data_IF_835319514499
#
_entry.id   IF_835319514499
#
_cell.length_a   1.000
_cell.length_b   1.000
_cell.length_c   1.000
_cell.angle_alpha   90.00
_cell.angle_beta   90.00
_cell.angle_gamma   90.00
#
_symmetry.space_group_name_H-M   'P 1'
#
loop_
_entity.id
_entity.type
_entity.pdbx_description
1 polymer ?
#
# COMPACT_ATOMS: atom_id res chain seq x y z
N UNK A 1 32.43 74.42 -7.22
CA UNK A 1 31.98 73.07 -7.58
C UNK A 1 33.08 72.48 -8.39
N UNK A 2 33.33 71.58 -8.08
CA UNK A 2 33.97 70.28 -9.16
C UNK A 2 33.55 68.63 -8.84
N UNK A 3 33.02 68.53 -9.97
CA UNK A 3 32.21 67.09 -9.75
C UNK A 3 33.49 65.81 -9.54
N UNK A 4 33.89 64.85 -8.68
CA UNK A 4 34.60 63.93 -8.79
C UNK A 4 33.99 62.73 -9.62
N UNK A 5 33.82 62.30 -11.16
CA UNK A 5 33.72 61.34 -11.54
C UNK A 5 33.83 60.06 -11.35
N UNK A 6 33.29 58.92 -10.83
CA UNK A 6 33.57 57.54 -10.25
C UNK A 6 33.07 56.80 -11.54
N UNK A 7 34.50 56.00 -12.32
CA UNK A 7 34.44 54.98 -13.20
C UNK A 7 34.28 53.73 -12.31
N UNK A 8 33.36 53.36 -12.49
CA UNK A 8 33.32 51.37 -12.01
C UNK A 8 33.93 51.14 -12.67
N UNK A 9 34.97 50.54 -12.14
CA UNK A 9 35.65 49.06 -12.77
C UNK A 9 34.89 47.50 -12.53
N UNK A 10 35.05 47.11 -13.47
CA UNK A 10 34.32 45.49 -13.79
C UNK A 10 34.83 44.84 -12.68
N UNK A 11 34.01 44.67 -11.48
CA UNK A 11 34.14 44.01 -10.05
C UNK A 11 32.87 42.92 -9.43
N UNK A 12 31.85 42.64 -9.93
CA UNK A 12 30.66 42.02 -9.29
C UNK A 12 30.35 40.82 -9.52
N UNK A 13 31.16 39.94 -9.37
CA UNK A 13 30.63 38.28 -8.94
C UNK A 13 31.41 37.55 -8.34
N UNK A 14 31.60 37.94 -6.97
CA UNK A 14 31.46 36.85 -6.23
C UNK A 14 30.86 37.42 -4.73
N UNK A 15 29.81 36.39 -4.44
CA UNK A 15 29.44 36.58 -3.22
C UNK A 15 27.58 36.07 -3.76
N UNK A 16 27.55 34.82 -4.03
CA UNK A 16 26.05 34.57 -4.26
C UNK A 16 26.28 32.45 -4.23
N UNK A 17 26.61 32.16 -3.11
CA UNK A 17 26.87 30.87 -3.00
C UNK A 17 26.54 30.29 -1.75
N UNK A 18 26.33 30.34 -0.65
CA UNK A 18 26.51 30.32 0.60
C UNK A 18 25.41 30.35 1.27
N UNK A 19 24.22 29.93 0.82
CA UNK A 19 22.46 30.09 1.60
C UNK A 19 21.58 28.73 0.91
N UNK A 20 22.49 27.68 0.20
CA UNK A 20 21.50 26.41 -0.06
C UNK A 20 22.45 25.30 0.43
N UNK A 21 22.22 25.52 2.04
CA UNK A 21 22.88 24.06 2.97
C UNK A 21 21.51 24.54 3.64
N UNK A 22 20.98 23.48 4.26
CA UNK A 22 20.27 23.15 5.64
C UNK A 22 18.92 23.53 5.12
N UNK A 23 17.91 22.87 4.11
CA UNK A 23 16.85 22.41 3.91
C UNK A 23 17.26 21.19 4.59
N UNK A 24 16.83 20.87 5.61
CA UNK A 24 16.52 19.34 5.75
C UNK A 24 15.19 18.89 4.89
N UNK A 25 16.31 18.15 3.60
CA UNK A 25 15.61 17.48 2.48
C UNK A 25 15.07 16.26 3.35
N UNK A 26 13.80 16.26 4.12
CA UNK A 26 13.17 15.54 4.98
C UNK A 26 12.74 14.48 3.59
N UNK A 27 13.37 13.82 3.90
CA UNK A 27 13.76 12.15 2.60
C UNK A 27 12.64 11.59 3.45
N UNK A 28 11.16 11.96 2.78
CA UNK A 28 9.99 11.18 3.33
C UNK A 28 9.78 9.95 2.73
N UNK A 29 10.26 9.39 3.98
CA UNK A 29 10.62 7.65 4.20
C UNK A 29 9.59 6.89 2.99
N UNK A 30 9.46 6.63 2.41
CA UNK A 30 8.69 5.89 1.51
C UNK A 30 7.95 4.85 2.61
N UNK A 31 6.16 4.96 2.23
CA UNK A 31 5.51 4.01 3.52
C UNK A 31 5.26 3.17 2.17
N UNK A 32 5.30 2.04 2.85
CA UNK A 32 4.71 0.48 2.00
C UNK A 32 3.61 -0.22 2.26
N UNK A 33 2.87 0.56 3.33
CA UNK A 33 1.30 0.21 3.35
C UNK A 33 1.49 -0.91 3.86
N UNK A 34 0.05 -1.54 4.06
CA UNK A 34 -0.01 -2.92 4.50
C UNK A 34 0.03 -3.79 3.20
N UNK A 35 1.58 -3.93 2.41
CA UNK A 35 1.64 -4.92 1.35
C UNK A 35 2.96 -5.71 2.20
N UNK A 36 2.83 -7.23 2.05
CA UNK A 36 3.87 -8.01 2.52
C UNK A 36 5.13 -8.26 1.97
N UNK A 37 6.27 -8.17 2.25
CA UNK A 37 7.39 -8.92 1.55
C UNK A 37 7.35 -10.95 2.09
N UNK A 38 6.81 -11.39 2.93
CA UNK A 38 6.39 -12.33 3.17
C UNK A 38 8.12 -13.05 3.81
N UNK A 39 8.24 -12.43 4.77
CA UNK A 39 10.13 -13.52 4.88
C UNK A 39 10.13 -13.93 7.00
N UNK A 40 8.83 -13.85 7.23
CA UNK A 40 9.06 -14.52 8.32
C UNK A 40 7.47 -15.44 8.58
N UNK A 41 7.97 -16.80 9.19
CA UNK A 41 6.57 -17.32 9.71
C UNK A 41 6.85 -17.79 11.31
N UNK A 42 6.27 -17.01 12.01
CA UNK A 42 6.10 -17.21 13.58
C UNK A 42 4.87 -18.41 13.87
N UNK A 43 5.29 -19.62 14.14
CA UNK A 43 4.66 -20.83 14.45
C UNK A 43 3.02 -20.27 15.03
N UNK A 44 2.66 -19.91 14.58
CA UNK A 44 0.75 -19.47 15.33
C UNK A 44 0.14 -17.93 14.55
N UNK A 45 0.62 -17.66 13.84
CA UNK A 45 0.40 -16.58 12.92
C UNK A 45 0.26 -16.34 11.37
N UNK A 46 -0.71 -16.43 11.03
CA UNK A 46 -0.24 -16.89 9.45
C UNK A 46 0.39 -16.37 8.22
N UNK A 47 0.57 -14.70 8.93
CA UNK A 47 1.09 -13.77 7.46
C UNK A 47 2.46 -12.67 8.42
N UNK A 48 3.61 -13.19 9.50
CA UNK A 48 4.07 -11.98 9.65
C UNK A 48 4.84 -11.54 9.03
N UNK A 49 4.79 -11.30 7.74
CA UNK A 49 5.41 -10.77 6.62
C UNK A 49 5.51 -9.28 6.36
N UNK A 50 4.64 -8.44 7.23
CA UNK A 50 4.83 -7.06 6.29
C UNK A 50 5.69 -6.42 7.08
N UNK A 51 6.09 -5.07 7.15
CA UNK A 51 5.65 -4.49 5.59
C UNK A 51 6.69 -4.90 4.17
N UNK A 52 6.22 -4.60 3.08
CA UNK A 52 7.21 -4.67 2.12
C UNK A 52 8.62 -4.11 2.05
N UNK A 53 9.43 -4.60 1.41
CA UNK A 53 10.75 -3.61 1.70
C UNK A 53 11.40 -3.15 0.23
N UNK A 54 12.56 -2.28 0.22
CA UNK A 54 12.73 -1.81 -0.75
C UNK A 54 13.40 -2.82 -1.83
N UNK A 55 14.06 -3.78 -1.06
CA UNK A 55 14.76 -4.92 -1.84
C UNK A 55 14.01 -5.99 -2.78
N UNK A 56 12.23 -5.56 -2.15
CA UNK A 56 11.67 -6.57 -3.32
C UNK A 56 11.28 -5.97 -4.46
N UNK A 57 11.71 -4.52 -4.42
CA UNK A 57 10.51 -3.37 -5.05
C UNK A 57 9.18 -3.14 -4.67
N UNK A 58 8.75 -4.00 -3.21
CA UNK A 58 7.29 -3.36 -2.55
C UNK A 58 6.50 -2.03 -3.13
N UNK A 59 5.17 -2.58 -3.48
CA UNK A 59 4.41 -1.05 -3.52
C UNK A 59 4.72 -0.22 -2.33
N UNK A 60 4.79 1.26 -2.84
CA UNK A 60 5.52 2.02 -1.91
C UNK A 60 4.78 3.17 -2.21
N UNK A 61 3.86 4.30 -1.43
CA UNK A 61 4.04 5.77 -1.89
C UNK A 61 4.95 6.59 -1.23
N UNK A 62 5.38 7.93 -1.59
CA UNK A 62 6.12 8.87 -0.75
C UNK A 62 5.29 9.77 0.49
N UNK A 63 4.37 9.75 0.19
CA UNK A 63 3.30 11.05 0.86
C UNK A 63 2.01 10.31 0.67
N UNK A 64 1.17 9.05 1.90
CA UNK A 64 -0.08 8.84 1.84
C UNK A 64 -0.98 9.59 2.60
N UNK A 65 -0.46 10.43 3.35
CA UNK A 65 -1.35 11.79 3.88
C UNK A 65 -1.95 12.73 3.36
N UNK A 66 -1.87 12.21 1.91
CA UNK A 66 -2.97 13.09 0.88
C UNK A 66 -4.26 12.88 0.74
N UNK A 67 -3.98 11.40 0.33
CA UNK A 67 -5.01 10.49 -0.43
C UNK A 67 -4.48 8.84 -0.52
N UNK A 68 -5.88 8.26 0.55
CA UNK A 68 -5.45 7.08 1.10
C UNK A 68 -6.97 6.59 0.99
N UNK A 69 -7.00 5.07 1.04
CA UNK A 69 -8.19 4.00 1.26
C UNK A 69 -8.95 4.53 2.11
N UNK A 70 -10.14 3.62 2.69
CA UNK A 70 -10.56 4.00 3.93
C UNK A 70 -11.44 5.04 4.03
N UNK A 71 -11.33 5.26 5.49
CA UNK A 71 -11.89 6.80 6.42
C UNK A 71 -10.99 7.27 6.95
N UNK A 72 -9.50 6.49 7.46
CA UNK A 72 -8.92 6.58 8.33
C UNK A 72 -7.48 6.22 8.64
N UNK A 73 -6.93 7.02 9.70
CA UNK A 73 -5.34 6.27 9.76
C UNK A 73 -5.57 5.81 11.50
N UNK A 74 -5.70 4.58 11.55
CA UNK A 74 -5.91 3.76 12.97
C UNK A 74 -4.44 2.91 13.55
N UNK A 75 -3.82 2.48 14.06
CA UNK A 75 -2.36 2.20 14.19
C UNK A 75 -2.01 0.74 14.13
N UNK A 76 -0.53 0.99 13.18
CA UNK A 76 0.35 -0.34 12.67
C UNK A 76 1.76 0.20 12.99
N UNK A 77 2.47 -0.46 12.71
CA UNK A 77 4.05 -0.03 12.74
C UNK A 77 5.22 0.17 12.11
N UNK A 78 4.84 0.36 10.41
CA UNK A 78 5.21 0.24 9.72
C UNK A 78 5.12 1.00 8.44
N UNK A 79 3.76 1.05 8.10
CA UNK A 79 2.81 2.92 7.40
C UNK A 79 3.23 3.97 8.07
N UNK A 80 3.37 4.63 7.37
CA UNK A 80 3.18 6.40 8.31
C UNK A 80 1.59 6.31 9.05
N UNK A 81 0.88 5.86 7.86
CA UNK A 81 -0.36 5.42 8.29
C UNK A 81 -0.68 4.41 9.09
N UNK A 82 -0.50 4.18 10.24
CA UNK A 82 -0.43 3.41 11.02
C UNK A 82 -1.96 2.86 11.52
N UNK A 83 -2.14 1.84 10.32
CA UNK A 83 -2.97 0.34 11.17
C UNK A 83 -4.25 -0.19 11.08
N UNK A 84 -4.44 -0.66 12.22
CA UNK A 84 -5.37 -2.18 12.68
C UNK A 84 -7.05 -1.33 12.27
N UNK A 85 -7.58 -1.40 10.99
CA UNK A 85 -8.94 -2.11 10.52
C UNK A 85 -8.20 -2.52 9.05
N UNK A 86 -8.71 -3.15 8.19
CA UNK A 86 -8.84 -3.37 7.17
C UNK A 86 -10.37 -2.50 6.39
N UNK A 87 -10.21 -1.11 6.79
CA UNK A 87 -11.38 -0.25 7.09
C UNK A 87 -11.86 -0.37 5.47
N UNK A 88 -11.21 -0.30 4.49
CA UNK A 88 -11.88 -0.23 2.84
C UNK A 88 -12.33 -1.75 2.82
N UNK A 89 -11.98 -2.94 3.63
CA UNK A 89 -13.30 -4.05 3.33
C UNK A 89 -14.79 -3.56 3.80
N UNK A 90 -14.18 -2.93 5.05
CA UNK A 90 -16.04 -2.58 5.72
C UNK A 90 -16.61 -1.42 4.94
N UNK A 91 -15.85 -0.36 4.60
CA UNK A 91 -16.10 0.94 4.14
C UNK A 91 -16.61 0.60 2.55
N UNK A 92 -15.46 0.46 1.83
CA UNK A 92 -14.88 0.97 0.56
C UNK A 92 -15.49 1.82 0.62
N UNK A 93 -14.04 2.57 0.04
CA UNK A 93 -13.92 4.42 0.65
C UNK A 93 -12.62 4.75 0.25
N UNK A 94 -12.72 5.89 -0.54
CA UNK A 94 -11.49 6.83 -0.62
C UNK A 94 -11.06 8.21 0.02
N UNK A 95 -10.51 8.15 0.79
CA UNK A 95 -10.52 9.74 1.82
C UNK A 95 -8.69 10.31 1.43
N UNK A 96 -9.60 11.90 0.59
CA UNK A 96 -8.70 12.73 0.48
C UNK A 96 -8.24 13.77 0.81
N UNK A 97 -7.12 13.13 2.15
CA UNK A 97 -6.86 14.83 3.15
C UNK A 97 -6.56 16.08 2.72
N UNK A 98 -5.95 16.19 1.81
CA UNK A 98 -5.11 17.42 1.23
C UNK A 98 -4.76 17.24 -0.49
N UNK A 99 -5.32 15.90 -1.07
CA UNK A 99 -5.50 15.47 -2.29
C UNK A 99 -6.38 16.27 -3.16
N UNK A 100 -6.19 17.00 -4.28
CA UNK A 100 -7.42 17.71 -5.78
C UNK A 100 -6.82 16.78 -6.67
N UNK A 101 -8.25 16.37 -7.22
CA UNK A 101 -8.08 15.42 -8.89
C UNK A 101 -8.39 14.44 -8.63
N UNK A 102 -8.42 13.89 -9.99
CA UNK A 102 -8.81 12.46 -9.99
C UNK A 102 -7.79 11.48 -9.52
N UNK A 103 -8.10 10.16 -9.01
CA UNK A 103 -7.29 9.45 -8.59
C UNK A 103 -7.87 7.75 -9.11
N UNK A 104 -7.26 6.54 -8.57
CA UNK A 104 -7.41 5.62 -9.70
C UNK A 104 -7.36 4.36 -8.64
N UNK A 105 -8.21 3.65 -8.54
CA UNK A 105 -7.74 1.99 -8.02
C UNK A 105 -7.91 0.79 -8.32
N UNK A 106 -6.99 0.28 -8.51
CA UNK A 106 -6.13 -1.24 -8.55
C UNK A 106 -6.69 -2.50 -8.20
N UNK A 107 -7.14 -3.19 -8.50
CA UNK A 107 -6.79 -4.50 -7.94
C UNK A 107 -6.68 -5.78 -8.47
N UNK A 108 -5.51 -6.18 -7.90
CA UNK A 108 -4.80 -7.74 -8.09
C UNK A 108 -5.35 -8.62 -7.14
N UNK A 109 -5.96 -9.84 -8.15
CA UNK A 109 -6.84 -10.77 -6.92
C UNK A 109 -6.15 -12.42 -7.00
N UNK A 110 -5.43 -13.17 -6.05
CA UNK A 110 -4.77 -14.76 -6.74
C UNK A 110 -5.85 -15.25 -7.27
N UNK A 111 -6.13 -15.63 -8.49
CA UNK A 111 -7.59 -16.45 -8.72
C UNK A 111 -6.92 -17.64 -9.08
N UNK A 112 -5.79 -18.11 -9.75
CA UNK A 112 -5.29 -19.69 -9.76
C UNK A 112 -4.44 -20.08 -8.84
N UNK A 113 -4.73 -19.32 -7.68
CA UNK A 113 -4.11 -19.98 -6.70
C UNK A 113 -2.34 -20.57 -6.69
N UNK A 114 -1.84 -20.12 -7.52
CA UNK A 114 0.10 -19.98 -8.11
C UNK A 114 0.79 -19.42 -7.47
N UNK A 115 0.22 -18.06 -6.92
CA UNK A 115 0.51 -17.42 -5.66
C UNK A 115 0.70 -17.95 -4.19
N UNK A 116 1.70 -18.57 -3.79
CA UNK A 116 2.08 -19.54 -2.68
C UNK A 116 1.93 -18.33 -1.35
N UNK A 117 0.52 -18.00 -1.27
CA UNK A 117 0.05 -17.03 -0.63
C UNK A 117 -0.98 -18.69 1.05
N UNK A 118 -0.41 -17.87 1.88
CA UNK A 118 0.54 -16.72 2.93
C UNK A 118 2.02 -18.43 2.86
N UNK A 119 2.78 -17.02 3.25
CA UNK A 119 4.48 -17.60 3.61
C UNK A 119 5.35 -19.00 3.84
N UNK A 120 5.04 -19.09 2.28
CA UNK A 120 5.69 -20.24 1.41
C UNK A 120 6.56 -19.92 0.83
N UNK A 121 7.04 -18.63 -0.33
CA UNK A 121 7.70 -18.54 -1.18
C UNK A 121 7.16 -16.85 -0.96
N UNK A 122 8.47 -16.28 -1.15
CA UNK A 122 8.79 -14.54 -0.85
C UNK A 122 8.57 -13.67 -1.78
N UNK A 123 8.09 -14.25 -2.38
CA UNK A 123 6.86 -13.54 -3.21
C UNK A 123 5.55 -13.98 -3.72
N UNK A 124 4.27 -12.77 -3.25
CA UNK A 124 3.50 -12.87 -4.30
C UNK A 124 3.71 -12.40 -5.70
N UNK A 125 3.51 -13.18 -7.13
CA UNK A 125 3.81 -12.83 -8.09
C UNK A 125 2.33 -12.66 -9.23
N UNK A 126 1.64 -11.27 -8.68
CA UNK A 126 0.85 -10.66 -9.27
C UNK A 126 1.25 -10.63 -10.48
N UNK A 127 1.98 -10.86 -10.98
CA UNK A 127 2.90 -11.16 -12.12
C UNK A 127 1.88 -11.61 -13.88
N UNK A 128 0.78 -12.24 -13.40
CA UNK A 128 -0.13 -12.39 -14.45
C UNK A 128 -1.54 -11.44 -14.74
N UNK A 129 -1.62 -11.35 -16.46
CA UNK A 129 -2.67 -10.41 -16.54
C UNK A 129 -4.10 -11.35 -15.99
N UNK A 130 -3.91 -12.25 -15.59
CA UNK A 130 -5.24 -13.06 -15.07
C UNK A 130 -5.65 -12.47 -13.55
N UNK A 131 -4.53 -11.95 -12.82
CA UNK A 131 -4.82 -11.63 -11.53
C UNK A 131 -5.57 -10.15 -11.43
N UNK A 132 -5.60 -9.97 -12.16
CA UNK A 132 -6.19 -8.04 -12.46
C UNK A 132 -7.64 -8.50 -12.48
N UNK A 133 -8.21 -7.88 -11.38
CA UNK A 133 -10.11 -7.99 -11.26
C UNK A 133 -10.53 -6.30 -11.49
N UNK A 134 -9.55 -5.34 -11.20
CA UNK A 134 -10.16 -3.54 -11.29
C UNK A 134 -8.88 -3.24 -12.20
N UNK A 135 -8.74 -2.61 -12.97
CA UNK A 135 -7.89 -2.39 -13.84
C UNK A 135 -8.23 -0.19 -13.62
N UNK A 136 -7.91 0.40 -13.24
CA UNK A 136 -7.80 1.75 -13.08
C UNK A 136 -9.53 2.21 -12.82
N UNK A 137 -9.98 2.04 -12.29
CA UNK A 137 -11.10 2.42 -11.35
C UNK A 137 -10.93 3.97 -10.65
N UNK A 138 -11.83 4.82 -12.18
CA UNK A 138 -11.41 6.27 -12.00
C UNK A 138 -12.29 6.56 -10.45
N UNK A 139 -11.70 7.03 -9.49
CA UNK A 139 -12.07 8.34 -8.55
C UNK A 139 -12.07 9.67 -9.12
N UNK A 140 -13.40 10.49 -9.74
CA UNK A 140 -13.11 11.79 -10.64
C UNK A 140 -13.21 12.68 -9.68
N UNK A 141 -12.50 14.42 -9.65
CA UNK A 141 -12.67 15.46 -8.99
C UNK A 141 -13.11 15.14 -7.39
N UNK A 142 -11.83 14.72 -6.63
CA UNK A 142 -11.95 14.75 -5.29
C UNK A 142 -11.02 16.04 -4.53
N UNK A 143 -12.05 16.33 -3.92
CA UNK A 143 -11.01 17.57 -3.16
C UNK A 143 -11.08 17.23 -1.52
N UNK A 144 -9.96 18.54 -0.98
CA UNK A 144 -9.35 18.08 0.11
C UNK A 144 -10.62 17.54 1.07
N UNK A 145 -10.52 16.89 2.66
CA UNK A 145 -11.71 16.94 3.71
C UNK A 145 -12.57 16.04 2.92
N UNK A 146 -12.56 15.50 1.63
CA UNK A 146 -13.49 14.68 1.09
C UNK A 146 -13.61 12.91 1.56
N UNK A 147 -14.29 12.59 2.09
CA UNK A 147 -14.41 11.00 1.98
C UNK A 147 -15.40 10.82 0.54
N UNK A 148 -15.24 9.18 0.33
CA UNK A 148 -15.95 9.19 -1.07
C UNK A 148 -15.91 7.84 -0.88
N UNK A 149 -17.38 7.09 -0.88
CA UNK A 149 -17.77 5.52 -1.62
C UNK A 149 -17.56 5.01 -2.51
N UNK A 150 -16.64 4.03 -2.82
CA UNK A 150 -16.90 3.78 -4.11
C UNK A 150 -17.03 2.33 -3.81
N UNK A 151 -17.52 1.62 -4.91
CA UNK A 151 -17.72 0.22 -5.45
C UNK A 151 -17.09 -0.58 -5.96
N UNK A 152 -16.19 -1.57 -5.42
CA UNK A 152 -14.61 -2.26 -5.87
C UNK A 152 -15.39 -4.33 -5.36
N UNK A 153 -15.27 -4.87 -6.77
CA UNK A 153 -15.59 -5.97 -5.98
C UNK A 153 -14.45 -7.16 -5.71
N UNK A 154 -14.56 -6.98 -4.40
CA UNK A 154 -13.74 -7.81 -3.48
C UNK A 154 -14.35 -9.14 -3.25
N UNK A 155 -12.95 -10.17 -3.09
CA UNK A 155 -13.44 -11.10 -3.04
C UNK A 155 -13.01 -12.01 -1.31
N UNK A 156 -13.81 -12.46 -1.20
CA UNK A 156 -13.80 -13.08 0.65
C UNK A 156 -13.33 -14.13 0.81
N UNK A 157 -12.75 -14.82 -0.29
CA UNK A 157 -12.20 -16.23 -0.55
C UNK A 157 -10.80 -16.39 -1.02
N UNK A 158 -10.54 -15.29 -1.44
CA UNK A 158 -9.18 -15.22 -1.88
C UNK A 158 -7.99 -13.92 -1.20
N UNK A 159 -6.69 -14.32 -1.69
CA UNK A 159 -6.40 -13.26 -1.13
C UNK A 159 -6.19 -12.15 -2.40
N UNK A 160 -6.04 -10.14 -2.24
CA UNK A 160 -6.19 -9.57 -2.70
C UNK A 160 -5.08 -8.46 -2.65
N UNK A 161 -4.86 -7.48 -3.47
CA UNK A 161 -3.61 -6.30 -3.37
C UNK A 161 -4.58 -5.27 -3.73
N UNK A 162 -4.80 -4.48 -3.23
CA UNK A 162 -5.56 -2.70 -3.79
C UNK A 162 -4.85 -1.56 -3.48
N UNK A 163 -4.58 -1.06 -4.70
CA UNK A 163 -3.43 0.27 -4.89
C UNK A 163 -4.28 1.14 -5.21
N UNK A 164 -4.42 2.54 -4.36
CA UNK A 164 -4.67 3.96 -5.03
C UNK A 164 -3.59 4.47 -5.30
N UNK A 165 -3.94 4.98 -6.60
CA UNK A 165 -3.15 6.01 -7.24
C UNK A 165 -3.19 7.47 -7.65
N UNK A 166 -2.38 8.50 -8.43
CA UNK A 166 -2.89 9.68 -8.68
C UNK A 166 -2.64 9.39 -10.11
N UNK A 167 -2.37 8.58 -10.50
CA UNK A 167 -2.68 8.54 -12.37
C UNK A 167 -2.62 6.75 -12.69
N UNK A 168 -3.46 6.63 -13.79
CA UNK A 168 -3.48 5.00 -14.25
C UNK A 168 -2.39 4.52 -14.30
N UNK A 169 -2.31 3.29 -14.28
CA UNK A 169 -1.79 2.16 -14.20
C UNK A 169 -1.18 1.35 -15.54
N UNK A 170 -0.35 1.09 -15.98
CA UNK A 170 -0.28 -0.35 -16.82
C UNK A 170 1.10 -0.80 -16.65
N UNK A 171 1.03 -2.59 -16.61
CA UNK A 171 1.42 -3.43 -16.25
C UNK A 171 1.99 -3.24 -15.10
N UNK A 172 0.98 -2.66 -14.12
CA UNK A 172 1.27 -3.23 -12.78
C UNK A 172 1.07 -4.44 -11.98
N UNK A 173 1.99 -4.59 -11.48
CA UNK A 173 2.33 -6.26 -10.95
C UNK A 173 2.56 -6.38 -8.91
N UNK A 174 1.59 -5.56 -8.42
CA UNK A 174 1.93 -5.43 -6.74
C UNK A 174 3.20 -4.58 -6.70
N UNK A 175 3.92 -3.56 -7.66
CA UNK A 175 5.28 -3.29 -7.09
C UNK A 175 5.60 -2.07 -7.50
N UNK A 176 7.01 -1.57 -7.08
CA UNK A 176 7.05 -0.32 -7.75
C UNK A 176 6.73 1.04 -6.53
N UNK A 177 7.16 2.43 -7.25
CA UNK A 177 7.15 3.45 -6.31
C UNK A 177 5.73 4.40 -6.59
N UNK A 178 4.71 4.99 -6.07
CA UNK A 178 4.37 5.72 -6.56
C UNK A 178 4.59 7.13 -5.64
N UNK A 179 3.66 8.25 -5.56
CA UNK A 179 4.09 9.90 -5.29
C UNK A 179 2.68 9.83 -3.88
N UNK A 180 1.41 9.54 -4.49
CA UNK A 180 0.64 9.35 -3.27
C UNK A 180 -0.34 8.50 -3.52
N UNK A 181 -1.06 8.32 -2.90
CA UNK A 181 -2.05 7.00 -2.67
C UNK A 181 -1.34 6.02 -1.61
N UNK A 182 -2.36 4.89 -1.42
CA UNK A 182 -1.84 3.77 -0.58
C UNK A 182 -1.88 2.28 -1.25
N UNK A 183 -1.79 1.30 -0.49
CA UNK A 183 -1.74 -0.23 -0.99
C UNK A 183 -2.07 -0.64 0.44
N UNK A 184 -3.15 -1.46 0.41
CA UNK A 184 -3.97 -2.37 1.05
C UNK A 184 -3.78 -4.33 0.26
N UNK A 185 -3.29 -4.74 1.74
CA UNK A 185 -3.34 -6.66 0.94
C UNK A 185 -4.27 -7.13 2.22
N UNK A 186 -5.41 -7.92 1.74
CA UNK A 186 -6.02 -8.58 2.51
C UNK A 186 -5.90 -10.19 1.67
N UNK A 187 -5.98 -11.18 2.67
CA UNK A 187 -6.13 -12.59 2.45
C UNK A 187 -7.08 -13.59 3.68
N UNK A 188 -7.90 -14.19 3.37
CA UNK A 188 -8.58 -14.82 4.12
C UNK A 188 -7.71 -15.65 5.35
N UNK A 189 -7.46 -15.84 6.62
CA UNK A 189 -7.42 -16.40 7.47
C UNK A 189 -7.17 -18.16 6.70
N UNK A 190 -6.13 -19.04 6.98
CA UNK A 190 -6.13 -20.07 6.38
C UNK A 190 -6.95 -21.03 6.81
N UNK A 191 -8.08 -21.41 6.59
CA UNK A 191 -8.99 -22.50 6.85
C UNK A 191 -8.25 -23.67 7.93
N UNK A 192 -8.46 -23.48 8.61
CA UNK A 192 -7.63 -24.36 9.49
C UNK A 192 -8.82 -25.85 9.43
N UNK A 193 -8.24 -27.00 8.84
CA UNK A 193 -8.91 -27.81 8.58
C UNK A 193 -8.76 -28.75 10.02
N UNK A 194 -10.38 -28.86 10.82
CA UNK A 194 -10.44 -29.13 11.51
C UNK A 194 -9.67 -30.40 12.15
N UNK A 195 -8.71 -31.15 12.75
CA UNK A 195 -8.28 -32.05 12.64
C UNK A 195 -9.40 -33.05 12.68
N UNK A 196 -9.28 -34.30 11.89
CA UNK A 196 -10.27 -35.27 11.60
C UNK A 196 -11.12 -35.61 12.69
N UNK A 197 -12.05 -35.12 13.30
CA UNK A 197 -12.82 -35.66 14.18
C UNK A 197 -13.10 -37.43 14.99
N UNK A 198 -11.75 -37.47 15.13
CA UNK A 198 -11.43 -38.65 16.22
C UNK A 198 -13.05 -39.62 15.88
N UNK A 199 -13.45 -40.28 15.28
CA UNK A 199 -14.67 -41.05 15.06
C UNK A 199 -14.50 -41.60 16.55
N UNK A 200 -15.98 -41.47 17.02
CA UNK A 200 -16.51 -42.28 18.58
C UNK A 200 -16.13 -43.53 18.26
N UNK A 201 -15.35 -44.63 19.24
CA UNK A 201 -15.38 -45.93 19.17
C UNK A 201 -16.67 -46.12 18.59
N UNK A 202 -16.68 -47.80 17.75
CA UNK A 202 -18.35 -48.17 17.58
C UNK A 202 -18.75 -48.70 19.52
N UNK A 203 -19.42 -48.62 19.79
CA UNK A 203 -20.15 -48.78 20.87
C UNK A 203 -19.82 -50.32 21.21
N UNK A 204 -19.63 -50.94 22.09
CA UNK A 204 -19.59 -52.59 22.61
C UNK A 204 -20.78 -53.52 22.53
N UNK A 205 -20.94 -54.19 21.68
CA UNK A 205 -22.23 -55.37 21.71
C UNK A 205 -22.80 -54.96 22.45
N UNK A 206 -24.47 -55.09 22.80
CA UNK A 206 -24.92 -55.58 24.36
C UNK A 206 -24.28 -56.80 25.04
N UNK A 207 -23.95 -56.81 26.00
CA UNK A 207 -23.99 -58.57 26.60
C UNK A 207 -24.90 -58.57 26.82
N UNK A 208 -25.31 -59.82 26.40
CA UNK A 208 -26.63 -61.03 26.68
C UNK A 208 -26.63 -61.96 28.08
#
# INVERSE_FOLDING_TARGET
>A
MQQFRVTATEGAWRIAAWLLLWLPICLLAADFGDAPDARYVTPGSPCDGYPSTLASDGARHADTSRLWLGKSVTDEPDSKQAGDEDDFLIHQQVTSGSWRGDAWINVLVDRDGDDNFPCTRPYGRWESDADWTVRNLKVPNLVPGEERGVKVPLPKDRCFRITLTTRPLNNYHGRGSFAYGETEDWCPAPIRETAPTKKKPPLPPPTT
#
